data_IF_729727588431
#
_entry.id   IF_729727588431
#
_cell.length_a   1.000
_cell.length_b   1.000
_cell.length_c   1.000
_cell.angle_alpha   90.00
_cell.angle_beta   90.00
_cell.angle_gamma   90.00
#
_symmetry.space_group_name_H-M   'P 1'
#
loop_
_entity.id
_entity.type
_entity.pdbx_description
1 polymer ?
#
# COMPACT_ATOMS: atom_id res chain seq x y z
N UNK A 1 10.81 25.98 -45.68
CA UNK A 1 11.63 25.80 -44.22
C UNK A 1 10.48 26.26 -43.26
N UNK A 2 9.99 25.64 -42.23
CA UNK A 2 9.40 25.29 -40.99
C UNK A 2 9.68 25.29 -40.27
N UNK A 3 10.23 26.06 -39.07
CA UNK A 3 11.57 26.04 -37.80
C UNK A 3 10.13 25.29 -36.84
N UNK A 4 10.47 24.12 -36.21
CA UNK A 4 9.70 23.01 -35.01
C UNK A 4 10.94 24.27 -33.59
N UNK A 5 9.38 24.97 -33.21
CA UNK A 5 9.90 25.42 -31.73
C UNK A 5 9.82 24.22 -31.00
N UNK A 6 10.94 23.63 -30.17
CA UNK A 6 10.76 22.78 -29.46
C UNK A 6 10.31 23.52 -28.14
N UNK A 7 9.00 23.34 -27.50
CA UNK A 7 8.73 23.26 -26.68
C UNK A 7 8.71 21.99 -25.37
N UNK A 8 10.12 22.29 -25.12
CA UNK A 8 10.58 21.49 -23.89
C UNK A 8 9.45 21.38 -22.70
N UNK A 9 8.79 20.58 -22.41
CA UNK A 9 7.66 20.60 -21.24
C UNK A 9 8.75 20.84 -19.86
N UNK A 10 8.65 22.27 -19.47
CA UNK A 10 9.34 21.89 -18.20
C UNK A 10 8.67 21.83 -17.24
N UNK A 11 8.95 20.41 -16.42
CA UNK A 11 8.32 19.83 -15.73
C UNK A 11 8.93 20.21 -14.21
N UNK A 12 9.97 21.12 -14.12
CA UNK A 12 10.18 21.70 -12.99
C UNK A 12 9.31 22.54 -11.96
N UNK A 13 8.40 23.34 -12.68
CA UNK A 13 7.20 24.30 -11.75
C UNK A 13 6.14 24.10 -11.14
N UNK A 14 5.83 22.66 -12.40
CA UNK A 14 4.58 22.04 -11.72
C UNK A 14 4.86 21.40 -10.14
N UNK A 15 6.40 20.91 -10.06
CA UNK A 15 6.53 19.98 -8.66
C UNK A 15 6.98 21.54 -7.59
N UNK A 16 7.07 22.96 -7.64
CA UNK A 16 6.99 23.77 -6.93
C UNK A 16 5.85 24.10 -6.72
N UNK A 17 4.72 24.26 -7.55
CA UNK A 17 2.77 24.54 -7.17
C UNK A 17 2.46 23.36 -6.13
N UNK A 18 2.63 22.46 -6.56
CA UNK A 18 2.02 21.06 -5.60
C UNK A 18 2.68 21.05 -4.47
N UNK A 19 3.93 21.55 -4.31
CA UNK A 19 4.81 21.86 -2.87
C UNK A 19 4.08 23.16 -1.81
N UNK A 20 3.74 23.87 -2.13
CA UNK A 20 3.04 24.85 -1.31
C UNK A 20 1.75 25.01 -1.76
N UNK A 21 0.88 23.72 -2.15
CA UNK A 21 -0.41 23.64 -1.56
C UNK A 21 -0.33 22.53 -0.69
N UNK A 22 0.59 21.79 -1.18
CA UNK A 22 0.33 20.39 0.01
C UNK A 22 1.06 20.85 1.01
N UNK A 23 2.25 21.85 1.33
CA UNK A 23 2.41 22.80 2.96
C UNK A 23 0.71 23.35 3.43
N UNK A 24 0.24 23.86 2.51
CA UNK A 24 -0.99 24.76 2.70
C UNK A 24 -2.04 23.55 3.31
N UNK A 25 -1.80 22.11 3.44
CA UNK A 25 -2.91 21.73 3.52
C UNK A 25 -2.32 20.75 5.00
N UNK A 26 -1.23 20.47 5.08
CA UNK A 26 -0.88 20.12 6.29
C UNK A 26 -0.48 21.16 7.16
N UNK A 27 -0.59 22.27 7.14
CA UNK A 27 -1.25 24.03 8.13
C UNK A 27 -2.43 23.27 8.50
N UNK A 28 -3.51 22.49 8.04
CA UNK A 28 -4.90 22.41 8.41
C UNK A 28 -4.87 21.05 9.05
N UNK A 29 -3.98 20.56 9.41
CA UNK A 29 -3.89 18.97 10.12
C UNK A 29 -4.33 20.03 11.54
N UNK A 30 -5.41 19.24 12.40
CA UNK A 30 -5.38 19.50 13.77
C UNK A 30 -4.21 20.16 14.18
N UNK A 31 -4.38 21.09 15.06
CA UNK A 31 -2.36 21.79 15.89
C UNK A 31 -2.40 20.93 16.83
N UNK A 32 -3.12 19.76 17.65
CA UNK A 32 -2.69 19.03 18.31
C UNK A 32 -1.48 18.11 17.83
N UNK A 33 -1.24 17.63 16.36
CA UNK A 33 -0.40 16.49 16.15
C UNK A 33 1.25 17.53 16.16
N UNK A 34 2.24 16.49 16.84
CA UNK A 34 3.48 16.28 16.77
C UNK A 34 4.06 16.67 15.38
N UNK A 35 5.61 17.87 15.33
CA UNK A 35 5.63 18.18 13.90
C UNK A 35 5.93 16.45 13.06
N UNK A 36 6.12 15.87 13.81
CA UNK A 36 6.90 13.88 13.91
C UNK A 36 5.73 13.68 13.27
N UNK A 37 4.33 13.74 13.10
CA UNK A 37 3.24 12.57 13.01
C UNK A 37 2.86 13.81 11.61
N UNK A 38 3.01 15.05 11.97
CA UNK A 38 2.97 15.57 10.08
C UNK A 38 3.84 14.98 9.12
N UNK A 39 5.20 15.15 9.55
CA UNK A 39 5.79 14.39 8.71
C UNK A 39 5.73 12.95 8.73
N UNK A 40 5.35 12.51 9.25
CA UNK A 40 5.28 10.65 9.16
C UNK A 40 3.57 10.36 8.02
N UNK A 41 2.77 11.57 8.30
CA UNK A 41 1.69 11.64 6.85
C UNK A 41 2.32 11.72 5.69
N UNK A 42 3.00 12.97 6.24
CA UNK A 42 3.57 13.47 4.57
C UNK A 42 4.39 12.41 4.05
N UNK A 43 5.25 11.64 4.22
CA UNK A 43 5.75 10.74 3.99
C UNK A 43 5.15 9.47 3.70
N UNK A 44 3.90 9.50 4.28
CA UNK A 44 3.56 8.03 3.75
C UNK A 44 2.63 8.32 2.21
N UNK A 45 2.13 9.77 2.56
CA UNK A 45 1.49 9.77 0.82
C UNK A 45 2.36 9.67 0.10
N UNK A 46 3.32 10.66 0.40
CA UNK A 46 5.19 10.42 -1.25
C UNK A 46 5.17 9.27 -1.51
N UNK A 47 5.04 8.92 0.06
CA UNK A 47 5.77 6.59 -0.24
C UNK A 47 4.44 6.01 -1.36
N UNK A 48 2.92 6.64 -0.84
CA UNK A 48 1.78 5.99 -2.10
C UNK A 48 2.20 6.51 -3.07
N UNK A 49 2.04 7.85 -3.34
CA UNK A 49 2.13 8.19 -4.93
C UNK A 49 3.37 7.29 -5.34
N UNK A 50 4.75 7.36 -5.22
CA UNK A 50 5.30 6.68 -5.73
C UNK A 50 5.07 5.11 -6.00
N UNK A 51 4.84 4.46 -4.97
CA UNK A 51 3.86 2.76 -5.10
C UNK A 51 3.28 2.69 -5.95
N UNK A 52 1.88 3.29 -6.82
CA UNK A 52 1.21 3.31 -7.29
C UNK A 52 1.74 3.82 -8.84
N UNK A 53 2.99 4.62 -8.67
CA UNK A 53 3.33 4.88 -10.18
C UNK A 53 4.17 3.88 -10.53
N UNK A 54 4.89 2.71 -9.29
CA UNK A 54 5.52 0.99 -9.81
C UNK A 54 3.98 0.28 -10.38
N UNK A 55 2.97 0.36 -9.84
CA UNK A 55 2.27 -0.28 -10.04
C UNK A 55 1.80 -0.39 -11.64
N UNK A 56 1.30 1.32 -12.12
CA UNK A 56 1.03 1.59 -13.49
C UNK A 56 1.77 0.85 -14.19
N UNK A 57 3.01 0.96 -13.94
CA UNK A 57 4.40 0.10 -15.26
C UNK A 57 5.23 -0.94 -14.46
N UNK A 58 3.70 -1.94 -13.57
CA UNK A 58 4.07 -3.00 -13.71
C UNK A 58 5.96 -3.31 -13.29
N UNK A 59 6.46 -2.68 -12.28
CA UNK A 59 7.29 -3.20 -11.50
C UNK A 59 6.65 -3.72 -9.73
N UNK A 60 6.64 -4.67 -10.19
CA UNK A 60 5.88 -5.50 -8.56
C UNK A 60 7.08 -5.16 -7.59
N UNK A 61 8.31 -5.51 -7.59
CA UNK A 61 9.41 -5.32 -6.78
C UNK A 61 9.98 -4.32 -6.20
N UNK A 62 9.83 -3.08 -6.87
CA UNK A 62 9.85 -2.07 -6.17
C UNK A 62 8.13 -1.27 -5.36
N UNK A 63 7.17 -1.70 -6.04
CA UNK A 63 5.64 -1.34 -5.23
C UNK A 63 6.09 -2.58 -4.08
N UNK A 64 6.55 -3.86 -3.78
CA UNK A 64 6.92 -4.40 -2.94
C UNK A 64 8.09 -3.83 -1.77
N UNK A 65 8.51 -3.31 -2.12
CA UNK A 65 9.35 -2.57 -1.13
C UNK A 65 8.91 -1.29 -0.39
N UNK A 66 8.19 -0.58 -1.07
CA UNK A 66 7.79 0.40 -0.10
C UNK A 66 6.20 -0.23 0.48
N UNK A 67 5.60 -0.77 -0.13
CA UNK A 67 4.52 -2.06 0.80
C UNK A 67 4.89 -2.54 2.15
N UNK A 68 6.38 -3.17 1.50
CA UNK A 68 6.82 -4.03 2.81
C UNK A 68 7.19 -3.09 3.83
N UNK A 69 8.13 -2.17 3.53
CA UNK A 69 8.98 -0.56 4.46
C UNK A 69 6.67 -0.34 5.73
N UNK A 70 5.81 0.01 4.45
CA UNK A 70 4.98 0.47 5.67
C UNK A 70 4.71 -0.98 6.41
N UNK A 71 4.05 -1.74 6.07
CA UNK A 71 3.91 -3.18 6.77
C UNK A 71 4.69 -3.25 8.08
N UNK A 72 6.38 -3.09 7.21
CA UNK A 72 7.07 -3.24 8.71
C UNK A 72 6.90 -2.25 9.98
N UNK A 73 6.89 -1.25 9.33
CA UNK A 73 6.48 0.13 10.53
C UNK A 73 5.19 -0.27 11.13
N UNK A 74 3.90 -0.65 10.80
CA UNK A 74 2.76 -1.03 11.19
C UNK A 74 2.91 -2.03 12.20
N UNK A 75 3.41 -2.91 11.86
CA UNK A 75 3.88 -4.18 12.71
C UNK A 75 4.05 -3.94 13.98
N UNK A 76 5.35 -2.84 13.68
CA UNK A 76 6.00 -2.26 15.24
C UNK A 76 5.04 -2.01 15.84
N UNK A 77 4.00 -0.74 15.39
CA UNK A 77 3.13 0.07 15.87
C UNK A 77 2.20 -0.92 16.46
N UNK A 78 1.53 -1.60 15.65
CA UNK A 78 0.48 -2.85 16.30
C UNK A 78 0.62 -3.63 17.18
N UNK A 79 2.26 -4.24 17.31
CA UNK A 79 2.45 -4.70 18.49
C UNK A 79 2.78 -3.38 19.80
N UNK A 80 3.39 -2.56 19.79
CA UNK A 80 3.02 -1.51 21.04
C UNK A 80 1.70 -1.31 21.37
N UNK A 81 0.86 -1.06 20.53
CA UNK A 81 -0.82 -0.75 21.08
C UNK A 81 -1.29 -2.00 21.84
N UNK A 82 -0.91 -3.80 20.91
CA UNK A 82 -1.37 -4.60 21.62
C UNK A 82 -0.96 -4.96 23.08
N UNK A 83 0.62 -4.53 23.01
CA UNK A 83 1.02 -4.28 24.55
C UNK A 83 0.54 -3.68 25.03
N UNK A 84 0.16 -2.56 24.92
CA UNK A 84 -0.12 -1.23 25.65
C UNK A 84 -1.55 -1.80 26.18
N UNK A 85 -2.48 -1.98 25.32
CA UNK A 85 -3.89 -2.44 25.39
C UNK A 85 -3.82 -3.88 26.11
N UNK A 86 -3.01 -4.84 26.81
CA UNK A 86 -2.92 -5.93 27.29
C UNK A 86 -2.65 -5.75 29.05
N UNK A 87 -2.01 -4.78 28.90
CA UNK A 87 -1.54 -4.26 30.59
C UNK A 87 -1.21 -3.22 30.65
N UNK A 88 -2.22 -2.85 32.10
CA UNK A 88 -2.44 -1.37 32.51
C UNK A 88 -1.07 -0.88 33.06
N UNK A 89 0.17 -1.50 33.53
CA UNK A 89 1.42 -1.23 33.53
C UNK A 89 2.04 -0.80 32.88
N UNK A 90 1.92 -1.16 31.22
CA UNK A 90 2.46 -0.87 29.91
C UNK A 90 1.58 0.71 29.86
N UNK A 91 0.56 0.78 29.93
CA UNK A 91 -0.19 2.27 29.96
C UNK A 91 0.57 3.35 30.60
N UNK A 92 0.86 2.97 31.99
CA UNK A 92 1.47 3.84 33.35
C UNK A 92 2.69 4.73 32.46
N UNK A 93 3.60 3.85 31.31
CA UNK A 93 5.10 4.22 31.30
C UNK A 93 5.05 5.11 30.35
N UNK A 94 3.76 5.95 29.70
CA UNK A 94 3.88 6.69 28.61
C UNK A 94 3.04 7.64 28.80
N UNK A 95 3.30 9.15 28.47
CA UNK A 95 2.71 10.32 28.79
C UNK A 95 1.66 10.57 27.67
N UNK A 96 0.57 11.23 28.27
CA UNK A 96 -0.67 10.90 27.45
C UNK A 96 -0.74 11.14 25.71
N UNK A 97 0.24 12.32 25.87
CA UNK A 97 0.66 12.69 23.57
C UNK A 97 1.51 11.37 23.51
N UNK A 98 2.57 11.05 24.13
CA UNK A 98 2.98 10.22 23.18
C UNK A 98 2.19 8.54 22.90
N UNK A 99 1.53 8.08 24.14
CA UNK A 99 0.56 7.33 23.61
C UNK A 99 -0.55 7.71 22.11
N UNK A 100 -1.37 8.37 22.12
CA UNK A 100 -2.01 9.47 21.08
C UNK A 100 -0.91 9.43 20.16
N UNK A 101 0.16 9.78 20.24
CA UNK A 101 0.89 9.72 18.84
C UNK A 101 1.29 8.34 18.70
N UNK A 102 1.67 6.80 19.31
CA UNK A 102 1.54 5.58 18.78
C UNK A 102 0.81 5.12 17.87
N UNK A 103 -0.39 5.61 18.87
CA UNK A 103 -2.03 5.02 18.22
C UNK A 103 -2.53 5.48 17.16
N UNK A 104 -1.94 7.06 16.95
CA UNK A 104 -2.23 7.42 15.40
C UNK A 104 -1.63 7.02 14.30
N UNK A 105 -0.38 7.09 14.29
CA UNK A 105 0.57 6.83 13.68
C UNK A 105 0.58 5.22 13.31
N UNK A 106 -0.36 4.09 14.33
CA UNK A 106 -1.13 2.75 14.46
C UNK A 106 -1.50 2.92 12.85
N UNK A 107 -2.69 4.11 13.25
CA UNK A 107 -3.92 4.12 12.41
C UNK A 107 -3.41 4.67 10.98
N UNK A 108 -2.43 5.30 10.68
CA UNK A 108 -2.09 5.62 9.89
C UNK A 108 -1.59 4.58 8.47
N UNK A 109 -0.73 4.26 9.32
CA UNK A 109 0.10 2.98 8.72
C UNK A 109 -0.64 2.24 8.03
N UNK A 110 -1.83 1.33 9.08
CA UNK A 110 -2.58 0.62 8.48
C UNK A 110 -4.04 0.96 7.98
N UNK A 111 -3.86 2.28 7.40
CA UNK A 111 -4.90 2.90 6.24
C UNK A 111 -3.93 2.76 4.92
N UNK A 112 -2.58 3.27 5.32
CA UNK A 112 -1.82 3.39 3.89
C UNK A 112 -1.24 1.42 3.66
N UNK A 113 -1.63 0.83 3.98
CA UNK A 113 -1.51 -0.97 3.84
C UNK A 113 -2.39 -0.97 3.13
N UNK A 114 -4.13 -0.95 3.76
CA UNK A 114 -5.02 -1.56 3.29
C UNK A 114 -5.27 -0.89 1.83
N UNK A 115 -4.96 0.30 1.62
CA UNK A 115 -5.29 0.77 0.71
C UNK A 115 -4.72 0.39 -0.82
N UNK A 116 -2.80 -0.21 -0.28
CA UNK A 116 -2.13 -0.28 -1.01
C UNK A 116 -2.30 -1.99 -1.51
N UNK A 117 -2.83 -2.23 -0.47
CA UNK A 117 -3.70 -3.89 -0.57
C UNK A 117 -4.39 -3.88 -1.84
N UNK A 118 -5.76 -3.14 -1.30
CA UNK A 118 -6.58 -2.87 -2.58
C UNK A 118 -6.24 -2.88 -3.74
N UNK A 119 -5.57 -1.67 -3.80
CA UNK A 119 -4.53 -1.49 -5.61
C UNK A 119 -3.96 -2.33 -6.10
N UNK A 120 -3.34 -3.29 -5.10
CA UNK A 120 -2.56 -4.98 -5.71
C UNK A 120 -4.05 -5.97 -6.08
N UNK A 121 -4.94 -5.58 -4.89
CA UNK A 121 -6.45 -6.82 -5.73
C UNK A 121 -7.04 -6.30 -6.83
N UNK A 122 -6.65 -5.13 -6.79
CA UNK A 122 -7.45 -4.36 -8.12
C UNK A 122 -6.66 -4.81 -9.32
N UNK A 123 -5.22 -5.17 -9.55
CA UNK A 123 -4.17 -5.18 -10.35
C UNK A 123 -4.63 -6.78 -10.57
N UNK A 124 -4.57 -7.39 -9.90
CA UNK A 124 -5.11 -8.85 -10.12
C UNK A 124 -6.38 -9.38 -10.30
N UNK A 125 -7.52 -8.45 -10.02
CA UNK A 125 -8.51 -9.12 -10.70
C UNK A 125 -9.00 -8.45 -12.15
N UNK A 126 -8.34 -7.21 -12.53
CA UNK A 126 -8.18 -6.87 -13.56
C UNK A 126 -7.40 -7.51 -14.78
N UNK A 127 -6.30 -8.00 -14.37
CA UNK A 127 -5.80 -9.15 -15.41
C UNK A 127 -6.72 -10.29 -15.31
N UNK A 128 -7.65 -10.94 -14.37
CA UNK A 128 -8.80 -11.87 -15.09
C UNK A 128 -9.46 -11.19 -15.93
N UNK A 129 -10.10 -10.13 -15.82
CA UNK A 129 -11.01 -9.41 -16.21
C UNK A 129 -10.83 -9.56 -18.14
N UNK A 130 -9.14 -8.79 -18.19
CA UNK A 130 -9.03 -8.90 -19.16
C UNK A 130 -8.44 -10.19 -19.81
N UNK A 131 -8.41 -11.22 -19.22
CA UNK A 131 -8.12 -12.48 -19.79
C UNK A 131 -9.33 -13.18 -20.08
N UNK A 132 -10.67 -13.26 -19.10
CA UNK A 132 -11.52 -13.68 -19.93
C UNK A 132 -12.34 -12.00 -21.18
N UNK A 133 -11.91 -10.92 -21.47
CA UNK A 133 -11.90 -10.35 -23.30
C UNK A 133 -11.41 -11.46 -23.73
N UNK A 134 -10.29 -11.81 -23.43
CA UNK A 134 -9.53 -12.67 -24.61
C UNK A 134 -10.02 -13.83 -25.24
N UNK A 135 -10.71 -14.60 -23.98
CA UNK A 135 -10.98 -15.90 -24.34
C UNK A 135 -11.93 -16.03 -25.83
N UNK A 136 -12.96 -15.05 -25.84
CA UNK A 136 -13.80 -15.21 -26.99
C UNK A 136 -12.84 -14.53 -28.53
N UNK A 137 -11.61 -14.07 -27.93
CA UNK A 137 -10.84 -13.34 -29.61
C UNK A 137 -9.44 -14.05 -29.73
N UNK A 138 -8.83 -14.56 -28.62
CA UNK A 138 -7.47 -14.96 -28.55
C UNK A 138 -7.21 -15.98 -27.07
N UNK A 139 -7.41 -17.64 -27.66
CA UNK A 139 -7.56 -18.54 -26.52
C UNK A 139 -6.16 -18.11 -26.06
N UNK A 140 -4.99 -18.13 -26.66
CA UNK A 140 -3.63 -18.13 -26.46
C UNK A 140 -2.90 -16.67 -25.26
N UNK A 141 -3.56 -15.79 -25.67
CA UNK A 141 -3.42 -14.22 -25.28
C UNK A 141 -4.19 -14.75 -24.01
N UNK A 142 -4.96 -15.25 -24.00
CA UNK A 142 -6.03 -14.98 -22.63
C UNK A 142 -5.35 -16.17 -21.35
N UNK A 143 -4.65 -16.81 -21.96
CA UNK A 143 -3.88 -18.36 -20.91
C UNK A 143 -2.73 -17.10 -20.53
N UNK A 144 -2.18 -16.77 -21.67
CA UNK A 144 -0.55 -16.17 -21.13
C UNK A 144 -1.11 -14.91 -19.98
N UNK A 145 -2.10 -14.13 -20.11
CA UNK A 145 -2.76 -12.82 -18.80
C UNK A 145 -3.35 -13.89 -17.61
N UNK A 146 -3.99 -15.00 -18.10
CA UNK A 146 -4.24 -15.42 -16.45
C UNK A 146 -3.32 -16.03 -15.94
N UNK A 147 -1.91 -16.68 -16.42
CA UNK A 147 -0.52 -17.24 -15.95
C UNK A 147 0.17 -15.73 -15.31
N UNK A 148 0.23 -14.92 -15.60
CA UNK A 148 0.34 -13.43 -15.15
C UNK A 148 -0.24 -12.91 -13.93
N UNK A 149 -1.90 -13.17 -14.26
CA UNK A 149 -2.23 -12.64 -12.53
C UNK A 149 -1.96 -13.67 -11.52
N UNK A 150 -1.61 -14.65 -12.19
CA UNK A 150 -1.54 -16.37 -10.80
C UNK A 150 0.35 -15.99 -10.62
N UNK A 151 0.86 -15.59 -11.20
CA UNK A 151 2.63 -14.95 -10.88
C UNK A 151 2.21 -13.89 -10.27
N UNK A 152 1.54 -12.70 -10.36
CA UNK A 152 2.12 -11.84 -9.47
C UNK A 152 0.89 -12.10 -7.99
N UNK A 153 -0.04 -12.91 -8.17
CA UNK A 153 -0.92 -12.85 -6.98
C UNK A 153 -0.11 -13.95 -6.21
N UNK A 154 0.78 -14.94 -6.43
CA UNK A 154 1.58 -15.68 -5.96
C UNK A 154 2.88 -14.81 -5.39
N UNK A 155 3.45 -14.43 -6.37
CA UNK A 155 4.44 -13.74 -5.48
C UNK A 155 3.90 -12.97 -4.68
N UNK A 156 3.35 -11.63 -4.42
CA UNK A 156 2.68 -11.09 -3.32
C UNK A 156 2.45 -12.25 -2.32
N UNK A 157 1.71 -13.35 -2.46
CA UNK A 157 0.91 -14.12 -1.26
C UNK A 157 2.74 -14.72 -0.38
N UNK A 158 3.65 -15.18 -1.71
CA UNK A 158 5.02 -15.33 -0.87
C UNK A 158 5.50 -14.56 0.03
N UNK A 159 5.85 -13.15 -0.68
CA UNK A 159 6.42 -12.05 -0.09
C UNK A 159 6.03 -12.07 1.36
N UNK A 160 4.55 -12.41 1.42
CA UNK A 160 3.81 -11.61 2.95
C UNK A 160 4.21 -12.57 3.68
N UNK A 161 4.04 -13.71 3.36
CA UNK A 161 4.87 -15.34 4.46
C UNK A 161 6.03 -14.48 4.75
N UNK A 162 7.08 -14.33 3.96
CA UNK A 162 8.35 -14.63 4.15
C UNK A 162 8.58 -12.93 5.35
N UNK A 163 7.96 -12.20 5.57
CA UNK A 163 7.08 -11.06 6.31
C UNK A 163 7.60 -11.44 7.67
N UNK A 164 8.44 -11.24 8.55
CA UNK A 164 9.04 -11.73 10.07
C UNK A 164 7.75 -10.97 10.75
N UNK A 165 7.58 -12.07 11.68
CA UNK A 165 6.30 -11.43 12.95
C UNK A 165 6.83 -12.06 14.20
N UNK A 166 6.48 -11.03 15.19
CA UNK A 166 6.57 -11.31 16.49
C UNK A 166 5.15 -12.52 16.91
N UNK A 167 5.60 -12.89 18.06
CA UNK A 167 4.43 -14.32 18.38
C UNK A 167 3.12 -12.99 18.74
N UNK A 168 3.25 -12.05 19.13
CA UNK A 168 2.00 -10.89 19.38
C UNK A 168 1.49 -10.94 18.19
N UNK A 169 2.34 -10.14 17.37
CA UNK A 169 1.66 -10.01 15.62
C UNK A 169 0.64 -11.54 14.64
N UNK A 170 1.70 -12.25 15.04
CA UNK A 170 0.89 -13.62 14.60
C UNK A 170 -0.27 -14.40 15.49
N UNK A 171 -0.56 -13.72 16.68
CA UNK A 171 -1.40 -14.14 17.27
C UNK A 171 -2.84 -13.07 17.14
N UNK A 172 -2.52 -12.25 16.36
CA UNK A 172 -3.16 -10.92 15.74
C UNK A 172 -3.68 -11.59 14.17
N UNK A 173 -3.18 -12.84 14.10
CA UNK A 173 -3.43 -12.79 12.52
C UNK A 173 -3.00 -11.87 11.18
N UNK A 174 -2.26 -11.04 11.65
CA UNK A 174 -1.94 -9.99 10.89
C UNK A 174 -1.27 -10.15 9.33
N UNK A 175 -0.48 -10.97 9.16
CA UNK A 175 -0.31 -11.45 7.75
C UNK A 175 -0.77 -12.23 7.49
N UNK A 176 -1.54 -13.27 7.96
CA UNK A 176 -2.76 -14.35 7.43
C UNK A 176 -3.81 -13.34 6.39
N UNK A 177 -4.16 -12.50 7.62
CA UNK A 177 -4.87 -11.12 7.29
C UNK A 177 -4.84 -10.71 5.49
N UNK A 178 -3.50 -10.31 5.52
CA UNK A 178 -2.91 -9.50 4.15
C UNK A 178 -3.08 -10.70 2.92
N UNK A 179 -2.54 -12.16 3.75
CA UNK A 179 -2.56 -13.30 2.25
C UNK A 179 -4.23 -13.42 1.72
N UNK A 180 -4.78 -13.56 2.88
CA UNK A 180 -6.38 -13.61 2.37
C UNK A 180 -7.23 -13.07 1.17
N UNK A 181 -6.56 -11.59 1.54
CA UNK A 181 -7.13 -10.89 0.83
C UNK A 181 -6.46 -10.77 -0.51
N UNK A 182 -5.42 -11.51 -0.46
CA UNK A 182 -5.05 -12.12 -2.67
C UNK A 182 -5.23 -13.24 -2.84
N UNK A 183 -5.64 -14.29 -1.81
CA UNK A 183 -6.00 -15.17 -2.27
C UNK A 183 -7.67 -15.04 -2.69
N UNK A 184 -8.43 -14.34 -1.76
CA UNK A 184 -9.66 -14.09 -2.32
C UNK A 184 -9.41 -13.15 -3.66
N UNK A 185 -8.77 -12.62 -3.93
CA UNK A 185 -9.18 -11.84 -5.13
C UNK A 185 -8.62 -12.50 -6.38
N UNK A 186 -7.74 -13.61 -6.05
CA UNK A 186 -6.92 -14.52 -6.99
C UNK A 186 -8.78 -14.92 -7.15
N UNK A 187 -9.34 -16.01 -6.65
CA UNK A 187 -10.40 -16.42 -6.45
C UNK A 187 -11.48 -15.78 -7.38
N UNK A 188 -11.82 -14.69 -6.76
CA UNK A 188 -12.90 -14.08 -7.41
C UNK A 188 -12.52 -13.60 -8.79
N UNK A 189 -10.99 -13.24 -9.37
CA UNK A 189 -11.30 -13.54 -10.60
C UNK A 189 -11.24 -14.93 -11.60
N UNK A 190 -10.61 -16.09 -11.18
CA UNK A 190 -10.94 -16.98 -11.27
C UNK A 190 -12.62 -17.35 -11.59
N UNK A 191 -13.22 -17.17 -10.41
CA UNK A 191 -14.74 -17.41 -10.70
C UNK A 191 -15.13 -15.75 -11.81
N UNK A 192 -14.75 -15.30 -12.49
CA UNK A 192 -15.49 -14.21 -13.24
C UNK A 192 -14.59 -14.65 -14.55
N UNK A 193 -13.92 -15.70 -14.55
CA UNK A 193 -13.66 -16.55 -16.25
C UNK A 193 -14.55 -17.63 -16.55
N UNK A 194 -15.43 -18.29 -15.62
CA UNK A 194 -16.48 -19.20 -15.06
C UNK A 194 -18.10 -19.28 -15.69
N UNK A 195 -17.85 -17.08 -15.55
CA UNK A 195 -19.17 -16.72 -15.59
C UNK A 195 -19.29 -15.91 -16.97
#
# INVERSE_FOLDING_TARGET
>A
MAFATNEGMNLSTDFQSLNNDYLSTLARLPENYSEEDKFTLINLVEKFKVAMGYLQINDHTKFWTILKTILENEIVLRELVLIIHSDPHEYMKYEDFELNSIIWRFGVYNNFRLLLLQELSNVITNLYEKAKLFLHVNSYVARNVIEKAKSVGNYYITQFKDVYQSEIIKNDNFINNCVEILESSIQMGQETLLS
#
